data_IF_761518335024
#
_entry.id   IF_761518335024
#
_cell.length_a   1.000
_cell.length_b   1.000
_cell.length_c   1.000
_cell.angle_alpha   90.00
_cell.angle_beta   90.00
_cell.angle_gamma   90.00
#
_symmetry.space_group_name_H-M   'P 1'
#
loop_
_entity.id
_entity.type
_entity.pdbx_description
1 polymer ?
#
# COMPACT_ATOMS: atom_id res chain seq x y z
N UNK A 1 -17.54 -7.14 -12.57
CA UNK A 1 -16.50 -7.81 -11.47
C UNK A 1 -15.43 -8.59 -12.23
N UNK A 2 -16.18 -9.98 -12.84
CA UNK A 2 -15.01 -10.70 -12.89
C UNK A 2 -14.39 -10.42 -14.31
N UNK A 3 -15.17 -9.54 -15.21
CA UNK A 3 -13.67 -8.48 -16.53
C UNK A 3 -12.90 -8.00 -15.70
N UNK A 4 -13.10 -7.27 -14.97
CA UNK A 4 -12.46 -6.59 -14.13
C UNK A 4 -10.62 -7.42 -13.57
N UNK A 5 -10.84 -8.25 -13.10
CA UNK A 5 -9.79 -9.70 -12.68
C UNK A 5 -8.96 -10.30 -14.25
N UNK A 6 -10.10 -10.15 -14.98
CA UNK A 6 -9.69 -11.23 -16.43
C UNK A 6 -9.24 -9.92 -16.76
N UNK A 7 -9.02 -8.63 -16.54
CA UNK A 7 -8.10 -7.58 -17.17
C UNK A 7 -7.09 -7.34 -16.28
N UNK A 8 -7.03 -7.44 -15.31
CA UNK A 8 -5.52 -8.09 -14.40
C UNK A 8 -4.95 -8.64 -15.09
N UNK A 9 -5.41 -9.73 -15.30
CA UNK A 9 -4.87 -10.76 -15.44
C UNK A 9 -4.34 -11.12 -17.23
N UNK A 10 -5.05 -9.80 -18.34
CA UNK A 10 -4.94 -10.17 -18.92
C UNK A 10 -3.86 -8.40 -19.91
N UNK A 11 -4.13 -7.77 -18.72
CA UNK A 11 -3.14 -6.43 -19.08
C UNK A 11 -1.79 -6.94 -18.38
N UNK A 12 -0.46 -6.50 -18.98
CA UNK A 12 0.32 -6.63 -18.83
C UNK A 12 0.81 -6.27 -16.80
N UNK A 13 1.00 -7.38 -16.29
CA UNK A 13 1.17 -7.84 -14.51
C UNK A 13 2.04 -7.06 -14.43
N UNK A 14 2.58 -5.71 -14.86
CA UNK A 14 3.05 -4.82 -14.28
C UNK A 14 2.85 -3.53 -13.67
N UNK A 15 1.30 -3.30 -14.50
CA UNK A 15 0.75 -2.02 -13.99
C UNK A 15 0.47 -1.41 -12.58
N UNK A 16 0.18 -2.82 -11.80
CA UNK A 16 0.06 -2.34 -10.58
C UNK A 16 1.32 -2.39 -9.66
N UNK A 17 2.30 -2.84 -9.92
CA UNK A 17 3.72 -3.00 -9.70
C UNK A 17 4.58 -2.16 -9.86
N UNK A 18 3.84 -1.05 -11.10
CA UNK A 18 5.17 -0.17 -11.94
C UNK A 18 4.68 1.56 -11.20
N UNK A 19 6.29 1.16 -10.68
CA UNK A 19 6.63 2.30 -9.32
C UNK A 19 7.34 3.68 -10.17
N UNK A 20 6.86 3.63 -10.84
CA UNK A 20 6.74 5.33 -11.86
C UNK A 20 5.46 5.81 -11.68
N UNK A 21 4.37 5.07 -10.99
CA UNK A 21 3.03 5.29 -10.56
C UNK A 21 3.12 6.06 -9.62
N UNK A 22 2.22 7.21 -9.74
CA UNK A 22 1.68 8.33 -8.85
C UNK A 22 2.01 8.28 -7.50
N UNK A 23 0.94 7.05 -7.20
CA UNK A 23 0.60 6.68 -5.14
C UNK A 23 2.07 6.06 -4.84
N UNK A 24 3.03 5.47 -5.60
CA UNK A 24 4.70 4.99 -5.22
C UNK A 24 5.33 6.33 -4.77
N UNK A 25 5.39 7.25 -5.84
CA UNK A 25 5.87 8.64 -5.70
C UNK A 25 5.05 9.60 -4.70
N UNK A 26 3.95 9.71 -4.30
CA UNK A 26 3.55 10.36 -3.17
C UNK A 26 3.53 9.90 -2.14
N UNK A 27 3.54 8.62 -1.63
CA UNK A 27 4.31 7.71 -0.47
C UNK A 27 5.56 8.01 0.05
N UNK A 28 6.50 7.67 -0.76
CA UNK A 28 7.71 7.70 -0.93
C UNK A 28 7.83 8.95 -0.15
N UNK A 29 7.29 10.31 -1.04
CA UNK A 29 7.49 11.81 -0.43
C UNK A 29 7.07 12.10 0.37
N UNK A 30 5.69 11.72 0.60
CA UNK A 30 5.21 11.96 2.34
C UNK A 30 5.96 11.28 3.36
N UNK A 31 6.62 9.61 3.36
CA UNK A 31 7.67 9.31 4.21
C UNK A 31 8.88 9.97 4.15
N UNK A 32 9.47 10.47 3.53
CA UNK A 32 10.85 11.56 3.19
C UNK A 32 10.33 12.82 4.64
N UNK A 33 9.23 13.14 4.09
CA UNK A 33 8.65 14.72 4.56
C UNK A 33 8.76 14.22 5.92
N UNK A 34 7.87 13.26 6.38
CA UNK A 34 7.59 12.71 7.66
C UNK A 34 9.06 12.72 8.59
N UNK A 35 9.77 11.99 7.62
CA UNK A 35 11.24 11.48 8.78
C UNK A 35 12.08 12.71 8.93
N UNK A 36 11.84 14.04 8.03
CA UNK A 36 12.85 15.08 8.05
C UNK A 36 11.78 15.88 9.37
N UNK A 37 10.79 16.00 8.92
CA UNK A 37 10.07 16.30 10.28
C UNK A 37 9.97 16.05 11.99
N UNK A 38 10.74 14.66 11.82
CA UNK A 38 10.75 13.99 13.20
C UNK A 38 9.18 13.12 13.27
N UNK A 39 8.49 12.75 12.28
CA UNK A 39 7.29 12.23 12.51
C UNK A 39 7.55 10.70 12.32
N UNK A 40 8.44 10.29 11.73
CA UNK A 40 8.98 8.64 11.23
C UNK A 40 10.43 8.58 11.77
N UNK A 41 11.03 7.30 11.74
CA UNK A 41 12.28 6.62 12.16
C UNK A 41 13.17 6.89 11.18
N UNK A 42 13.70 7.83 11.51
CA UNK A 42 15.23 8.11 10.93
C UNK A 42 15.89 6.58 9.82
N UNK A 43 15.84 5.67 10.18
CA UNK A 43 15.86 4.54 9.34
C UNK A 43 15.33 3.94 8.21
N UNK A 44 14.32 4.66 8.56
CA UNK A 44 13.17 3.96 7.19
C UNK A 44 13.37 4.53 5.73
N UNK A 45 13.33 3.71 5.05
CA UNK A 45 13.66 4.08 3.77
C UNK A 45 12.24 4.20 2.70
N UNK A 46 12.22 5.60 2.73
CA UNK A 46 11.09 5.63 1.97
C UNK A 46 10.51 5.24 0.42
N UNK A 47 11.33 4.52 0.02
CA UNK A 47 10.90 3.96 -1.29
C UNK A 47 10.50 2.56 -0.59
N UNK A 48 11.35 1.98 0.39
CA UNK A 48 10.72 0.48 0.60
C UNK A 48 9.07 0.65 1.42
N UNK A 49 8.74 1.76 1.76
CA UNK A 49 8.06 2.12 2.52
C UNK A 49 6.45 2.43 1.77
N UNK A 50 6.69 3.17 0.16
CA UNK A 50 6.22 3.19 -0.25
C UNK A 50 5.78 1.59 -1.23
N UNK A 51 6.61 0.63 -0.98
CA UNK A 51 6.39 -0.40 -1.57
C UNK A 51 5.60 -1.34 -1.17
N UNK A 52 5.88 -1.32 0.35
CA UNK A 52 5.09 -2.37 1.28
C UNK A 52 3.83 -1.66 1.45
N UNK A 53 3.44 -0.30 1.62
CA UNK A 53 1.78 0.16 1.51
C UNK A 53 1.51 -0.03 0.07
N UNK A 54 1.92 -0.29 -1.03
CA UNK A 54 1.15 -0.96 -2.06
C UNK A 54 0.88 -2.39 -2.37
N UNK A 55 1.86 -3.18 -1.70
CA UNK A 55 1.98 -4.36 -1.26
C UNK A 55 0.52 -4.62 -0.29
N UNK A 56 0.47 -3.65 0.92
CA UNK A 56 -0.52 -4.38 1.92
C UNK A 56 -2.32 -3.78 1.10
N UNK A 57 -2.13 -2.73 0.02
CA UNK A 57 -3.39 -2.34 -0.32
C UNK A 57 -3.87 -2.71 -1.70
N UNK A 58 -2.93 -3.94 -2.38
CA UNK A 58 -2.93 -4.88 -3.31
C UNK A 58 -3.66 -6.40 -2.76
N UNK A 59 -2.75 -6.44 -1.47
CA UNK A 59 -2.72 -7.57 -0.76
C UNK A 59 -4.56 -7.95 0.12
N UNK A 60 -4.60 -7.13 0.36
CA UNK A 60 -6.31 -7.05 1.31
C UNK A 60 -6.98 -7.04 0.22
N UNK A 61 -6.92 -6.28 -0.94
CA UNK A 61 -8.19 -5.95 -1.94
C UNK A 61 -8.12 -7.98 -2.21
N UNK A 62 -7.36 -8.15 -3.04
CA UNK A 62 -6.85 -9.09 -3.46
C UNK A 62 -7.62 -10.21 -2.26
N UNK A 63 -6.97 -10.74 -0.83
CA UNK A 63 -7.37 -11.76 0.09
C UNK A 63 -9.27 -11.17 -0.11
N UNK A 64 -9.76 -9.91 0.10
CA UNK A 64 -11.24 -10.06 -0.12
C UNK A 64 -11.89 -9.97 -0.90
N UNK A 65 -11.47 -10.74 -1.78
CA UNK A 65 -12.04 -11.19 -2.96
C UNK A 65 -11.96 -12.60 -2.78
N UNK A 66 -10.80 -13.05 -2.37
CA UNK A 66 -11.19 -14.34 -2.06
C UNK A 66 -12.44 -14.86 -0.99
N UNK A 67 -12.50 -13.87 0.12
CA UNK A 67 -13.68 -14.03 0.57
C UNK A 67 -14.98 -13.62 0.46
N UNK A 68 -15.16 -13.52 -1.13
CA UNK A 68 -16.28 -12.85 -1.62
C UNK A 68 -16.80 -11.52 -1.58
N UNK A 69 -15.98 -10.74 -0.49
CA UNK A 69 -16.38 -9.44 0.15
C UNK A 69 -17.40 -9.85 1.53
N UNK A 70 -16.44 -10.30 2.06
CA UNK A 70 -17.40 -11.39 3.54
C UNK A 70 -16.74 -10.47 4.66
N UNK A 71 -16.19 -8.90 4.82
CA UNK A 71 -15.65 -8.15 5.07
C UNK A 71 -15.77 -6.77 4.96
N UNK A 72 -15.56 -5.83 5.89
CA UNK A 72 -15.36 -4.64 4.93
C UNK A 72 -14.03 -3.87 5.07
N UNK A 73 -14.10 -3.70 3.59
CA UNK A 73 -12.26 -3.83 2.86
C UNK A 73 -12.02 -2.43 3.37
N UNK A 74 -12.40 -1.48 3.49
CA UNK A 74 -12.56 0.19 4.08
C UNK A 74 -11.61 -0.05 5.95
N UNK A 75 -12.73 -0.45 6.67
CA UNK A 75 -11.89 -1.02 7.81
C UNK A 75 -10.69 -1.83 8.29
N UNK A 76 -10.24 -3.02 7.25
CA UNK A 76 -9.27 -3.92 7.45
C UNK A 76 -7.92 -3.11 7.08
N UNK A 77 -8.53 -2.46 5.80
CA UNK A 77 -7.47 -1.32 5.29
C UNK A 77 -6.97 -0.62 5.58
N UNK A 78 -7.64 0.37 6.82
CA UNK A 78 -7.06 1.18 7.88
C UNK A 78 -6.30 0.59 9.13
N UNK A 79 -7.00 -0.82 9.48
CA UNK A 79 -6.25 -1.44 10.57
C UNK A 79 -4.54 -2.00 10.14
N UNK A 80 -4.72 -1.95 9.16
CA UNK A 80 -3.62 -2.83 8.48
C UNK A 80 -2.25 -1.49 8.11
N UNK A 81 -2.98 -0.37 7.80
CA UNK A 81 -2.26 0.85 7.42
C UNK A 81 -1.86 1.36 8.82
N UNK A 82 -2.34 1.51 9.53
CA UNK A 82 -1.98 1.83 11.15
C UNK A 82 -1.14 1.02 11.87
N UNK A 83 -1.68 -0.06 12.05
CA UNK A 83 -0.35 -0.64 12.44
C UNK A 83 0.97 -0.70 11.68
N UNK A 84 1.33 -0.49 9.87
CA UNK A 84 2.60 -0.56 9.30
C UNK A 84 2.90 0.80 9.92
N UNK A 85 1.86 2.17 9.99
CA UNK A 85 2.35 3.62 10.36
C UNK A 85 2.98 3.77 11.88
N UNK A 86 2.31 2.86 12.99
CA UNK A 86 3.00 2.58 14.54
C UNK A 86 4.14 2.08 14.73
N UNK A 87 4.30 1.02 13.39
CA UNK A 87 5.64 0.31 13.23
C UNK A 87 7.11 1.85 12.79
N UNK A 88 6.66 2.27 11.69
CA UNK A 88 7.77 3.08 11.57
C UNK A 88 7.57 4.53 11.98
N UNK A 89 6.86 4.82 13.11
CA UNK A 89 6.57 6.25 13.98
C UNK A 89 7.67 6.41 14.91
N UNK A 90 8.41 7.38 14.79
CA UNK A 90 9.31 7.67 15.97
C UNK A 90 8.99 7.81 17.44
N UNK A 91 9.60 7.32 17.98
CA UNK A 91 8.96 7.16 19.50
C UNK A 91 8.87 8.94 20.48
#
# INVERSE_FOLDING_TARGET
MGDIFKFILSSPLGYSIENSRYPYNAIERAVAEGIKKGEFKKNVNPLKASHDFMKIGRGTVFDWCLYEGEYDLISETEELVKAYLDYIKED
#
